data_IF_003152203675
#
_entry.id   IF_003152203675
#
_cell.length_a   1.000
_cell.length_b   1.000
_cell.length_c   1.000
_cell.angle_alpha   90.00
_cell.angle_beta   90.00
_cell.angle_gamma   90.00
#
_symmetry.space_group_name_H-M   'P 1'
#
loop_
_entity.id
_entity.type
_entity.pdbx_description
1 polymer ?
#
# COMPACT_ATOMS: atom_id res chain seq x y z
N UNK A 1 -9.87 3.33 21.06
CA UNK A 1 -11.24 3.59 20.75
C UNK A 1 -11.56 2.33 21.03
N UNK A 2 -11.48 1.21 20.56
CA UNK A 2 -11.92 0.10 21.06
C UNK A 2 -12.45 -0.69 22.12
N UNK A 3 -11.24 -0.48 22.98
CA UNK A 3 -11.22 -0.90 24.44
C UNK A 3 -12.22 -0.56 25.14
N UNK A 4 -12.26 1.06 24.96
CA UNK A 4 -12.91 2.16 25.60
C UNK A 4 -14.96 1.62 25.41
N UNK A 5 -14.73 1.55 24.48
CA UNK A 5 -16.23 1.01 23.95
C UNK A 5 -16.61 -0.36 24.36
N UNK A 6 -15.83 -1.61 24.24
CA UNK A 6 -16.23 -2.61 24.83
C UNK A 6 -16.18 -2.55 26.66
N UNK A 7 -15.39 -1.67 27.42
CA UNK A 7 -15.79 -1.47 28.33
C UNK A 7 -16.82 -0.57 28.75
N UNK A 8 -17.34 0.25 28.17
CA UNK A 8 -18.77 0.96 28.09
C UNK A 8 -19.98 0.28 28.00
N UNK A 9 -19.62 -0.79 26.97
CA UNK A 9 -20.59 -1.83 26.98
C UNK A 9 -21.36 -2.76 28.28
N UNK A 10 -19.80 -3.18 28.65
CA UNK A 10 -19.89 -3.80 29.89
C UNK A 10 -20.30 -3.10 31.20
N UNK A 11 -20.50 -1.59 31.40
CA UNK A 11 -21.04 -1.43 32.69
C UNK A 11 -22.50 -0.84 32.10
N UNK A 12 -23.18 -1.16 30.66
CA UNK A 12 -24.45 -0.79 30.71
C UNK A 12 -25.22 -2.14 31.06
N UNK A 13 -24.18 -2.98 30.68
CA UNK A 13 -24.87 -5.08 31.26
C UNK A 13 -24.71 -5.08 31.94
N UNK A 14 -24.65 -3.89 33.19
CA UNK A 14 -24.30 -3.97 34.81
C UNK A 14 -23.13 -5.39 34.83
N UNK A 15 -21.76 -5.53 34.16
CA UNK A 15 -21.08 -6.76 34.39
C UNK A 15 -20.01 -5.60 35.01
N UNK A 16 -19.98 -4.41 35.23
CA UNK A 16 -18.83 -3.62 36.06
C UNK A 16 -19.81 -2.57 36.38
N UNK A 17 -19.44 -1.72 37.85
CA UNK A 17 -20.07 -0.67 38.27
C UNK A 17 -19.51 0.57 37.38
N UNK A 18 -18.46 0.90 36.90
CA UNK A 18 -18.08 1.94 36.55
C UNK A 18 -17.03 1.85 34.92
N UNK A 19 -16.63 2.42 34.44
CA UNK A 19 -16.04 2.42 33.43
C UNK A 19 -14.33 3.23 33.53
N UNK A 20 -13.12 2.60 33.98
CA UNK A 20 -12.50 3.02 34.72
C UNK A 20 -11.22 3.37 33.65
N UNK A 21 -11.43 3.57 32.47
CA UNK A 21 -10.77 4.09 30.98
C UNK A 21 -11.21 5.20 31.01
N UNK A 22 -12.33 5.74 31.22
CA UNK A 22 -12.22 7.20 31.02
C UNK A 22 -11.73 8.01 32.58
N UNK A 23 -10.96 7.30 33.34
CA UNK A 23 -9.82 7.93 34.75
C UNK A 23 -8.79 8.01 34.18
N UNK A 24 -8.07 7.31 33.05
CA UNK A 24 -7.11 6.55 32.59
C UNK A 24 -6.36 7.95 31.70
N UNK A 25 -5.58 8.78 32.02
CA UNK A 25 -4.95 10.09 31.70
C UNK A 25 -3.87 9.83 30.61
N UNK A 26 -3.65 9.23 29.86
CA UNK A 26 -2.47 9.34 28.67
C UNK A 26 -1.41 10.08 28.60
N UNK A 27 -0.56 9.45 29.27
CA UNK A 27 0.70 10.37 29.48
C UNK A 27 0.94 11.29 27.94
N UNK A 28 1.49 12.23 27.70
CA UNK A 28 1.39 13.04 26.48
C UNK A 28 2.47 12.68 25.74
N UNK A 29 3.85 12.17 26.56
CA UNK A 29 4.71 11.75 25.96
C UNK A 29 4.60 10.27 24.81
N UNK A 30 3.80 9.08 25.65
CA UNK A 30 3.57 8.07 25.00
C UNK A 30 2.75 8.64 23.44
N UNK A 31 1.40 9.64 24.13
CA UNK A 31 0.80 9.77 23.21
C UNK A 31 1.54 10.37 21.75
N UNK A 32 2.71 10.90 21.95
CA UNK A 32 3.56 11.90 20.74
C UNK A 32 3.88 10.54 19.83
N UNK A 33 4.82 9.55 20.92
CA UNK A 33 5.42 8.02 20.46
C UNK A 33 4.47 7.42 19.69
N UNK A 34 3.40 7.25 20.12
CA UNK A 34 2.30 6.51 19.10
C UNK A 34 1.62 7.36 18.46
N UNK A 35 1.91 9.02 17.92
CA UNK A 35 1.72 9.45 17.03
C UNK A 35 3.27 9.36 16.24
N UNK A 36 3.96 9.28 16.61
CA UNK A 36 5.43 9.38 15.75
C UNK A 36 5.17 7.78 14.75
N UNK A 37 4.81 7.16 15.65
CA UNK A 37 5.08 5.37 14.57
C UNK A 37 3.64 5.74 13.77
N UNK A 38 2.75 5.87 14.30
CA UNK A 38 1.25 6.15 13.18
C UNK A 38 1.73 7.01 11.93
N UNK A 39 2.89 7.84 12.16
CA UNK A 39 3.47 8.47 11.19
C UNK A 39 4.58 8.11 10.28
N UNK A 40 5.04 7.07 10.76
CA UNK A 40 5.76 5.93 9.97
C UNK A 40 5.25 5.25 8.98
N UNK A 41 4.01 4.89 8.83
CA UNK A 41 3.15 4.17 7.93
C UNK A 41 2.32 5.21 6.58
N UNK A 42 2.92 6.74 7.31
CA UNK A 42 2.51 8.17 6.40
C UNK A 42 3.51 8.33 5.36
N UNK A 43 5.08 7.20 5.00
CA UNK A 43 6.19 7.56 4.55
C UNK A 43 5.63 7.23 3.21
N UNK A 44 5.74 7.68 2.15
CA UNK A 44 5.56 7.30 0.67
C UNK A 44 6.36 8.23 -1.06
N UNK A 45 6.56 7.27 -1.22
CA UNK A 45 6.76 8.08 -2.03
C UNK A 45 6.46 9.06 -3.27
N UNK A 46 7.49 10.51 -3.51
CA UNK A 46 7.07 11.08 -4.39
C UNK A 46 6.92 10.57 -5.88
N UNK A 47 6.06 11.64 -7.01
CA UNK A 47 5.78 11.58 -7.97
C UNK A 47 7.19 10.44 -9.14
N UNK A 48 8.33 11.15 -8.47
CA UNK A 48 10.00 10.92 -9.01
C UNK A 48 10.13 9.93 -8.17
N UNK A 49 10.02 9.76 -7.72
CA UNK A 49 10.98 8.15 -6.67
C UNK A 49 9.88 7.24 -6.68
N UNK A 50 8.29 7.64 -7.17
CA UNK A 50 7.57 6.04 -7.65
C UNK A 50 8.03 5.96 -8.71
N UNK A 51 8.53 6.49 -9.62
CA UNK A 51 9.23 5.97 -11.12
C UNK A 51 10.22 5.32 -10.82
N UNK A 52 11.63 6.02 -10.46
CA UNK A 52 12.83 5.73 -9.77
C UNK A 52 12.28 3.96 -9.29
N UNK A 53 11.60 3.83 -8.26
CA UNK A 53 11.27 2.75 -7.40
C UNK A 53 10.71 1.57 -8.75
N UNK A 54 9.82 1.89 -9.55
CA UNK A 54 9.32 1.10 -10.27
C UNK A 54 10.82 0.56 -11.01
N UNK A 55 10.89 1.52 -12.04
CA UNK A 55 12.55 0.93 -13.33
C UNK A 55 13.53 0.35 -12.25
N UNK A 56 14.02 0.67 -10.62
CA UNK A 56 15.00 0.08 -10.04
C UNK A 56 14.23 -1.43 -9.94
N UNK A 57 13.14 -2.01 -9.94
CA UNK A 57 12.87 -3.14 -9.63
C UNK A 57 12.64 -4.06 -10.56
N UNK A 58 12.31 -3.66 -11.78
CA UNK A 58 11.81 -4.02 -13.36
C UNK A 58 12.54 -5.59 -13.53
N UNK A 59 13.60 -6.01 -13.51
CA UNK A 59 13.94 -7.59 -13.41
C UNK A 59 13.36 -8.11 -12.16
N UNK A 60 13.13 -7.61 -10.70
CA UNK A 60 12.92 -8.32 -9.26
C UNK A 60 11.74 -9.25 -9.53
N UNK A 61 11.39 -10.45 -8.89
CA UNK A 61 10.74 -11.41 -9.32
C UNK A 61 9.32 -11.14 -8.78
N UNK A 62 8.69 -10.20 -7.70
CA UNK A 62 8.14 -9.56 -7.05
C UNK A 62 7.43 -8.22 -7.98
N UNK A 63 8.41 -8.00 -9.09
CA UNK A 63 7.72 -6.70 -10.31
C UNK A 63 6.68 -6.42 -10.51
N UNK A 64 5.77 -7.11 -11.24
CA UNK A 64 3.88 -6.82 -10.91
C UNK A 64 3.33 -7.48 -10.13
N UNK A 65 3.46 -7.73 -8.44
CA UNK A 65 3.18 -7.28 -7.27
C UNK A 65 3.57 -5.77 -6.66
N UNK A 66 4.46 -5.55 -6.89
CA UNK A 66 4.85 -4.11 -6.71
C UNK A 66 4.29 -2.92 -7.51
N UNK A 67 3.64 -3.16 -8.97
CA UNK A 67 3.37 -2.18 -9.76
C UNK A 67 1.74 -2.53 -9.87
N UNK A 68 1.43 -3.41 -9.09
CA UNK A 68 0.09 -3.51 -8.84
C UNK A 68 -0.50 -2.67 -7.57
N UNK A 69 0.34 -2.93 -7.05
CA UNK A 69 -0.11 -2.34 -5.11
C UNK A 69 0.57 -0.94 -5.51
N UNK A 70 1.56 -0.33 -6.33
CA UNK A 70 1.61 1.04 -6.34
C UNK A 70 0.83 1.84 -7.66
N UNK A 71 0.12 0.83 -8.71
CA UNK A 71 -1.04 1.26 -9.67
C UNK A 71 -1.83 1.74 -8.46
N UNK A 72 -3.06 0.90 -8.29
CA UNK A 72 -4.07 1.12 -7.53
C UNK A 72 -4.29 0.85 -6.54
N UNK A 73 -3.01 1.03 -5.96
CA UNK A 73 -2.88 1.56 -4.33
C UNK A 73 -3.69 0.16 -3.28
N UNK A 74 -3.36 -1.03 -3.36
CA UNK A 74 -3.85 -1.83 -2.85
C UNK A 74 -3.17 -2.15 -1.36
N UNK A 75 -4.43 -2.86 -0.94
CA UNK A 75 -3.71 -3.23 0.68
C UNK A 75 -3.01 -4.70 0.29
N UNK A 76 -1.97 -5.11 0.82
CA UNK A 76 -0.96 -6.10 1.02
C UNK A 76 -2.20 -7.24 0.70
N UNK A 77 -2.91 -7.52 1.52
CA UNK A 77 -4.30 -8.41 2.29
C UNK A 77 -4.61 -8.63 0.95
N UNK A 78 -5.12 -7.24 0.10
CA UNK A 78 -5.58 -7.71 -1.15
C UNK A 78 -5.14 -7.61 -2.49
N UNK A 79 -3.56 -7.28 -2.54
CA UNK A 79 -2.78 -8.02 -3.30
C UNK A 79 -2.39 -9.34 -3.56
N UNK A 80 -2.31 -9.58 -2.57
CA UNK A 80 -2.25 -11.31 -2.16
C UNK A 80 -3.11 -12.20 -2.34
N UNK A 81 -4.45 -11.39 -1.72
CA UNK A 81 -5.65 -12.01 -2.11
C UNK A 81 -6.29 -12.02 -3.77
N UNK A 82 -5.39 -11.62 -4.48
CA UNK A 82 -5.97 -11.35 -5.64
C UNK A 82 -5.88 -12.60 -6.26
N UNK A 83 -7.05 -13.08 -7.21
CA UNK A 83 -7.04 -14.23 -8.41
C UNK A 83 -7.73 -14.05 -9.38
N UNK A 84 -7.13 -15.15 -10.45
CA UNK A 84 -7.47 -14.96 -11.62
C UNK A 84 -8.73 -14.99 -12.15
N UNK A 85 -9.96 -15.38 -11.18
CA UNK A 85 -11.53 -15.13 -11.63
C UNK A 85 -11.61 -14.22 -11.67
N UNK A 86 -10.96 -13.16 -10.87
CA UNK A 86 -11.60 -11.97 -10.63
C UNK A 86 -11.10 -10.85 -11.31
N UNK A 87 -10.01 -11.25 -12.30
CA UNK A 87 -9.63 -10.65 -13.66
C UNK A 87 -10.37 -10.89 -14.98
N UNK A 88 -10.46 -10.41 -15.72
CA UNK A 88 -11.76 -10.21 -16.98
C UNK A 88 -10.60 -9.50 -17.83
N UNK A 89 -9.93 -10.11 -18.80
CA UNK A 89 -9.14 -9.83 -19.75
C UNK A 89 -9.95 -9.24 -21.07
N UNK A 90 -10.83 -9.77 -21.56
CA UNK A 90 -11.70 -9.58 -22.54
C UNK A 90 -12.61 -8.28 -22.07
N UNK A 91 -13.28 -7.77 -20.90
CA UNK A 91 -13.94 -7.17 -20.44
C UNK A 91 -12.71 -5.84 -19.73
N UNK A 92 -11.56 -6.21 -19.95
CA UNK A 92 -10.66 -5.31 -19.32
C UNK A 92 -10.52 -4.73 -17.88
N UNK A 93 -11.27 -5.54 -16.87
CA UNK A 93 -11.78 -5.30 -16.09
C UNK A 93 -10.94 -6.35 -14.60
N UNK A 94 -10.48 -5.81 -13.41
CA UNK A 94 -10.15 -6.11 -12.03
C UNK A 94 -10.97 -6.05 -11.09
N UNK A 95 -11.42 -6.78 -10.21
CA UNK A 95 -12.11 -6.92 -9.03
C UNK A 95 -11.17 -7.36 -7.70
N UNK A 96 -11.44 -6.14 -6.76
CA UNK A 96 -10.71 -6.95 -5.76
C UNK A 96 -12.16 -7.03 -4.59
N UNK A 97 -12.33 -8.82 -4.62
CA UNK A 97 -13.07 -8.98 -3.63
C UNK A 97 -12.51 -10.19 -2.73
N UNK A 98 -11.30 -10.39 -2.39
CA UNK A 98 -11.00 -11.64 -1.53
C UNK A 98 -9.59 -10.93 -0.86
N UNK A 99 -9.31 -11.08 0.41
CA UNK A 99 -7.70 -11.08 1.40
C UNK A 99 -7.33 -12.45 1.68
N UNK A 100 -6.37 -12.27 2.22
CA UNK A 100 -4.88 -12.91 2.77
C UNK A 100 -4.69 -12.54 3.99
N UNK A 101 -5.31 -12.81 4.79
CA UNK A 101 -4.84 -11.88 6.82
C UNK A 101 -4.06 -13.01 7.22
N UNK A 102 -3.03 -12.16 8.02
CA UNK A 102 -2.54 -13.04 8.91
C UNK A 102 -3.35 -12.73 10.42
N UNK A 103 -3.65 -13.78 11.22
CA UNK A 103 -4.43 -13.82 12.66
C UNK A 103 -3.26 -14.86 13.47
N UNK A 104 -3.77 -15.96 14.21
CA UNK A 104 -3.37 -17.01 14.82
C UNK A 104 -3.09 -18.37 13.71
N UNK A 105 -3.50 -18.01 12.79
CA UNK A 105 -3.39 -18.84 11.48
C UNK A 105 -3.36 -17.57 10.21
N UNK A 106 -2.80 -18.24 8.90
CA UNK A 106 -3.47 -17.60 7.76
C UNK A 106 -4.90 -17.96 7.42
N UNK A 107 -6.09 -16.33 7.31
CA UNK A 107 -6.93 -16.18 6.84
C UNK A 107 -7.56 -16.16 5.11
N UNK A 108 -8.15 -16.64 5.14
CA UNK A 108 -8.39 -16.55 3.08
C UNK A 108 -9.78 -16.29 3.55
N UNK A 109 -9.91 -15.34 2.93
CA UNK A 109 -11.23 -14.78 3.16
C UNK A 109 -12.33 -14.78 1.80
N UNK A 110 -13.24 -14.58 1.36
CA UNK A 110 -14.28 -14.47 0.37
C UNK A 110 -14.87 -13.05 0.76
N UNK A 111 -14.17 -12.18 1.94
CA UNK A 111 -15.23 -11.03 2.38
C UNK A 111 -13.88 -10.23 2.73
N UNK A 112 -14.21 -8.74 1.43
CA UNK A 112 -13.37 -7.92 2.76
C UNK A 112 -14.07 -6.96 3.48
N UNK A 113 -13.68 -6.82 4.50
CA UNK A 113 -14.14 -6.24 5.84
C UNK A 113 -15.45 -5.70 5.92
N UNK A 114 -15.83 -5.09 4.67
CA UNK A 114 -16.62 -3.64 4.21
C UNK A 114 -16.90 -4.28 3.38
N UNK A 115 -18.84 -3.74 3.00
CA UNK A 115 -19.05 -3.77 1.54
C UNK A 115 -18.06 -3.01 0.33
N UNK A 116 -17.83 -1.81 1.09
CA UNK A 116 -16.77 -1.10 0.60
C UNK A 116 -15.50 -1.29 -0.08
N UNK A 117 -15.31 -2.21 0.47
CA UNK A 117 -13.86 -2.55 -0.30
C UNK A 117 -13.81 -3.61 -1.00
N UNK A 118 -14.92 -4.13 -1.81
CA UNK A 118 -15.13 -4.68 -2.81
C UNK A 118 -15.33 -3.64 -3.90
N UNK A 119 -14.03 -3.94 -5.11
CA UNK A 119 -14.49 -2.60 -5.90
C UNK A 119 -13.57 -3.15 -7.36
N UNK A 120 -14.07 -3.34 -8.59
CA UNK A 120 -13.64 -3.27 -9.91
C UNK A 120 -12.78 -1.81 -10.42
N UNK A 121 -12.03 -2.44 -11.06
CA UNK A 121 -11.06 -1.34 -11.50
C UNK A 121 -10.77 -1.41 -13.36
N UNK A 122 -10.92 -0.55 -14.56
CA UNK A 122 -10.53 -1.15 -15.45
C UNK A 122 -9.02 -1.27 -15.87
N UNK A 123 -8.56 -2.43 -16.77
CA UNK A 123 -7.43 -1.93 -17.04
C UNK A 123 -7.34 -1.00 -18.50
N UNK A 124 -6.00 -0.99 -18.23
CA UNK A 124 -5.20 -0.55 -19.78
C UNK A 124 -4.39 -1.73 -20.50
N UNK A 125 -4.76 -1.51 -21.64
CA UNK A 125 -3.70 -2.32 -23.11
C UNK A 125 -2.19 -2.86 -22.09
N UNK A 126 -1.08 -2.18 -21.95
CA UNK A 126 -0.53 -2.37 -21.12
C UNK A 126 -0.42 -3.80 -19.74
N UNK A 127 -1.75 -3.10 -18.80
CA UNK A 127 -1.92 -4.21 -17.81
C UNK A 127 -2.58 -5.81 -18.17
N UNK A 128 -3.42 -5.51 -19.20
CA UNK A 128 -3.72 -6.59 -19.93
C UNK A 128 -2.85 -7.83 -20.36
N UNK A 129 -1.59 -7.06 -21.22
CA UNK A 129 -0.56 -7.40 -21.57
C UNK A 129 0.34 -8.29 -20.48
N UNK A 130 0.51 -7.10 -19.60
CA UNK A 130 0.85 -7.83 -18.03
C UNK A 130 0.64 -9.09 -17.44
N UNK A 131 -0.85 -9.32 -17.38
CA UNK A 131 -1.69 -10.44 -16.71
C UNK A 131 -1.32 -11.64 -18.13
N UNK A 132 -1.19 -11.05 -18.85
CA UNK A 132 -1.77 -12.42 -20.44
C UNK A 132 -0.35 -12.71 -20.09
N UNK A 133 0.52 -12.66 -19.48
CA UNK A 133 2.21 -12.75 -19.65
C UNK A 133 2.59 -13.65 -18.39
N UNK A 134 1.66 -12.96 -17.27
CA UNK A 134 2.22 -13.56 -15.85
C UNK A 134 1.19 -14.92 -15.90
N UNK A 135 -0.18 -15.46 -17.06
CA UNK A 135 -0.75 -16.17 -17.21
C UNK A 135 0.11 -17.31 -18.15
N UNK A 136 0.61 -16.62 -18.72
CA UNK A 136 1.55 -17.60 -19.73
C UNK A 136 2.87 -18.62 -19.02
N UNK A 137 3.73 -17.18 -17.79
CA UNK A 137 4.56 -17.91 -16.95
C UNK A 137 3.98 -18.93 -16.10
N UNK A 138 3.02 -18.60 -15.65
CA UNK A 138 2.24 -19.79 -14.56
C UNK A 138 1.74 -20.95 -15.38
N UNK A 139 1.73 -21.24 -16.86
CA UNK A 139 1.33 -22.29 -17.28
C UNK A 139 3.09 -22.80 -17.68
N UNK A 140 3.88 -22.13 -18.05
CA UNK A 140 5.12 -23.25 -17.68
C UNK A 140 5.93 -23.90 -16.76
N UNK A 141 5.40 -22.65 -15.81
CA UNK A 141 6.15 -23.16 -14.17
C UNK A 141 4.86 -24.49 -13.95
N UNK A 142 4.25 -24.50 -13.85
CA UNK A 142 3.00 -25.57 -13.95
C UNK A 142 3.65 -27.08 -14.51
N UNK A 143 4.09 -26.67 -15.89
CA UNK A 143 5.30 -27.59 -16.69
C UNK A 143 6.46 -28.17 -16.39
N UNK A 144 6.94 -27.07 -15.66
CA UNK A 144 8.61 -27.32 -15.21
C UNK A 144 8.54 -28.37 -13.79
N UNK A 145 7.11 -27.95 -13.05
CA UNK A 145 6.94 -28.41 -11.73
C UNK A 145 6.44 -29.78 -11.82
N UNK A 146 5.51 -29.91 -12.74
CA UNK A 146 4.72 -31.48 -12.99
C UNK A 146 3.72 -31.54 -11.62
N UNK A 147 4.13 -32.99 -11.35
CA UNK A 147 3.24 -33.26 -10.27
C UNK A 147 3.03 -32.67 -8.72
N UNK A 148 4.61 -31.82 -8.70
CA UNK A 148 5.26 -30.70 -7.85
C UNK A 148 4.16 -29.50 -7.27
N UNK A 149 3.69 -29.52 -8.49
CA UNK A 149 2.45 -27.84 -8.95
C UNK A 149 1.59 -27.83 -7.47
N UNK A 150 1.47 -27.01 -6.68
CA UNK A 150 0.33 -26.13 -5.81
C UNK A 150 -0.42 -25.83 -6.79
N UNK A 151 -1.23 -26.18 -7.14
CA UNK A 151 -2.80 -25.18 -7.88
C UNK A 151 -3.54 -24.72 -7.29
N UNK A 152 -3.66 -23.45 -7.48
CA UNK A 152 -4.69 -22.80 -7.15
C UNK A 152 -4.69 -21.58 -7.91
N UNK A 153 -5.87 -20.72 -7.78
CA UNK A 153 -6.66 -19.79 -8.23
C UNK A 153 -5.88 -18.43 -7.83
N UNK A 154 -4.84 -18.09 -7.30
CA UNK A 154 -4.30 -17.03 -6.77
C UNK A 154 -3.13 -15.98 -7.64
N UNK A 155 -2.97 -15.52 -7.89
CA UNK A 155 -2.19 -14.40 -9.24
C UNK A 155 -0.86 -14.39 -8.83
N UNK A 156 -0.26 -14.51 -6.96
CA UNK A 156 0.81 -13.94 -6.41
C UNK A 156 1.05 -15.52 -6.02
N UNK A 157 2.01 -16.17 -6.25
CA UNK A 157 2.52 -17.18 -5.52
C UNK A 157 4.13 -17.64 -6.05
N UNK A 158 4.64 -18.40 -5.58
CA UNK A 158 5.75 -19.06 -5.89
C UNK A 158 5.60 -19.58 -7.22
N UNK A 159 6.91 -20.12 -7.89
CA UNK A 159 7.58 -21.05 -8.67
C UNK A 159 6.52 -22.73 -8.64
N UNK A 160 6.58 -22.91 -7.89
CA UNK A 160 5.77 -24.02 -7.47
C UNK A 160 4.55 -24.14 -7.64
N UNK A 161 3.85 -22.62 -6.81
CA UNK A 161 2.39 -22.86 -7.15
C UNK A 161 1.84 -22.62 -5.85
N UNK A 162 3.32 -22.72 -4.27
CA UNK A 162 3.01 -22.43 -3.31
C UNK A 162 2.67 -20.64 -2.77
N UNK A 163 1.97 -20.63 -2.12
CA UNK A 163 1.08 -19.01 -1.53
C UNK A 163 2.39 -18.79 -1.36
N UNK A 164 2.36 -17.35 -1.11
CA UNK A 164 3.56 -16.08 -0.41
C UNK A 164 3.14 -16.44 0.78
N UNK A 165 3.75 -16.34 1.94
CA UNK A 165 3.48 -16.10 3.31
C UNK A 165 3.47 -14.94 3.16
N UNK A 166 2.06 -14.09 4.17
CA UNK A 166 1.60 -12.82 4.11
C UNK A 166 2.47 -11.86 4.37
N UNK A 167 3.94 -11.62 5.27
CA UNK A 167 4.65 -10.79 5.36
C UNK A 167 5.85 -11.02 4.00
N UNK A 168 5.71 -12.09 3.44
CA UNK A 168 6.86 -12.29 2.29
C UNK A 168 7.00 -11.03 1.45
N UNK A 169 5.90 -10.28 0.87
CA UNK A 169 6.32 -9.17 0.16
C UNK A 169 7.00 -7.92 1.03
N UNK A 170 6.43 -7.83 2.31
CA UNK A 170 6.80 -6.90 3.33
C UNK A 170 8.45 -7.14 4.09
N UNK A 171 8.71 -7.98 4.05
CA UNK A 171 10.17 -7.94 4.53
C UNK A 171 11.10 -8.37 3.17
N UNK A 172 10.30 -8.58 1.52
CA UNK A 172 11.45 -8.45 0.43
C UNK A 172 11.38 -7.32 0.49
N UNK A 173 10.32 -6.33 0.22
CA UNK A 173 10.22 -5.02 0.07
C UNK A 173 11.46 -3.92 1.19
N UNK A 174 11.44 -4.08 2.59
CA UNK A 174 12.16 -3.60 3.59
C UNK A 174 13.51 -3.68 3.07
N UNK A 175 13.94 -5.11 2.50
CA UNK A 175 15.05 -5.38 2.03
C UNK A 175 15.33 -4.89 0.70
N UNK A 176 14.93 -4.62 0.08
CA UNK A 176 14.96 -4.12 -1.46
C UNK A 176 15.45 -2.61 -1.54
N UNK A 177 14.37 -1.65 -0.49
CA UNK A 177 15.02 -0.69 -0.25
C UNK A 177 16.42 -0.51 0.43
N UNK A 178 16.66 -1.02 1.05
CA UNK A 178 18.33 -1.16 1.22
C UNK A 178 19.62 -0.75 1.13
N UNK A 179 18.65 -1.60 -0.63
CA UNK A 179 19.39 -1.83 -2.01
C UNK A 179 19.76 -0.44 -2.80
N UNK A 180 18.38 0.32 -2.19
CA UNK A 180 18.41 1.60 -3.27
C UNK A 180 17.90 3.07 -2.47
N UNK A 181 19.68 3.20 -1.79
CA UNK A 181 19.90 4.50 -1.46
C UNK A 181 19.62 5.79 -1.86
N UNK A 182 18.85 6.15 -2.77
CA UNK A 182 18.45 7.35 -3.32
C UNK A 182 17.15 7.59 -3.07
N UNK A 183 16.35 6.20 -2.56
CA UNK A 183 15.11 6.56 -2.24
C UNK A 183 14.70 6.52 -0.48
N UNK A 184 13.84 6.88 -0.27
CA UNK A 184 13.48 7.53 1.69
C UNK A 184 13.48 5.84 1.81
N UNK A 185 14.35 6.05 3.19
CA UNK A 185 14.74 4.51 3.53
C UNK A 185 13.65 4.59 5.01
N UNK A 186 12.79 4.83 5.04
CA UNK A 186 11.88 4.47 6.26
C UNK A 186 10.77 4.38 5.60
N UNK A 187 10.23 4.12 4.18
CA UNK A 187 9.44 3.58 4.00
C UNK A 187 8.88 2.71 4.01
N UNK A 188 7.69 1.88 4.20
CA UNK A 188 7.36 0.83 4.44
C UNK A 188 6.58 -0.08 3.27
N UNK A 189 5.99 -1.44 3.24
CA UNK A 189 4.72 -1.88 1.99
C UNK A 189 4.10 -1.55 2.00
N UNK A 190 3.35 -0.80 2.60
CA UNK A 190 2.22 -0.16 3.09
C UNK A 190 2.00 1.15 2.49
N UNK A 191 3.27 1.93 2.50
CA UNK A 191 3.73 3.18 2.07
C UNK A 191 3.44 3.39 0.17
N UNK A 192 3.45 2.08 -0.37
CA UNK A 192 3.21 2.21 -1.76
C UNK A 192 1.53 2.28 -2.29
N UNK A 193 1.28 2.22 -1.16
CA UNK A 193 -0.56 2.35 -1.18
C UNK A 193 -0.68 4.29 -0.96
N UNK A 194 0.13 4.63 0.17
CA UNK A 194 -0.09 5.84 0.51
C UNK A 194 1.10 6.72 -0.67
N UNK A 195 1.94 6.26 -1.55
CA UNK A 195 2.91 6.84 -2.65
C UNK A 195 1.77 6.73 -4.08
N UNK A 196 0.28 5.90 -4.36
CA UNK A 196 -0.44 5.66 -5.08
C UNK A 196 -1.58 7.33 -5.01
N UNK A 197 -1.73 7.43 -3.71
CA UNK A 197 -2.72 8.73 -3.21
C UNK A 197 -1.84 9.68 -3.84
N UNK A 198 -0.17 10.26 -3.45
CA UNK A 198 0.74 10.88 -3.86
C UNK A 198 0.74 11.01 -5.34
N UNK A 199 0.94 9.77 -6.02
CA UNK A 199 1.03 10.15 -7.27
C UNK A 199 -0.20 10.65 -8.10
N UNK A 200 -1.61 10.07 -7.65
CA UNK A 200 -2.60 10.55 -7.65
C UNK A 200 -2.77 12.31 -7.52
N UNK A 201 -2.65 12.95 -6.18
CA UNK A 201 -2.56 14.22 -6.19
C UNK A 201 -1.59 14.93 -6.98
N UNK A 202 -0.76 14.83 -6.71
CA UNK A 202 0.38 14.98 -8.16
C UNK A 202 -0.72 15.45 -9.50
N UNK A 203 -0.94 14.10 -10.11
CA UNK A 203 -1.89 14.33 -11.52
C UNK A 203 -3.60 15.32 -11.49
N UNK A 204 -3.59 15.75 -9.75
CA UNK A 204 -4.39 16.79 -9.76
C UNK A 204 -5.91 16.22 -9.83
N UNK A 205 -5.99 14.91 -9.29
CA UNK A 205 -6.98 14.66 -8.89
C UNK A 205 -7.67 14.83 -7.51
N UNK A 206 -8.95 14.90 -7.26
CA UNK A 206 -9.59 15.25 -6.33
C UNK A 206 -10.15 14.30 -5.12
N UNK A 207 -10.17 14.35 -3.86
CA UNK A 207 -10.00 13.45 -2.69
C UNK A 207 -10.88 12.73 -3.05
N UNK A 208 -12.38 13.16 -2.90
CA UNK A 208 -13.45 11.96 -3.46
C UNK A 208 -12.80 10.94 -3.79
N UNK A 209 -12.69 11.43 -5.59
CA UNK A 209 -11.79 10.76 -6.44
C UNK A 209 -10.43 9.54 -5.77
N UNK A 210 -9.79 9.89 -5.56
CA UNK A 210 -8.50 8.99 -4.93
C UNK A 210 -9.31 8.38 -3.79
N UNK A 211 -10.09 9.21 -2.68
CA UNK A 211 -10.50 8.10 -1.62
C UNK A 211 -11.59 6.59 -2.01
N UNK A 212 -12.28 6.77 -3.13
CA UNK A 212 -12.96 5.83 -3.95
C UNK A 212 -11.36 4.86 -4.63
N UNK A 213 -10.51 5.28 -5.53
CA UNK A 213 -9.92 4.36 -6.26
C UNK A 213 -8.85 3.55 -5.28
N UNK A 214 -8.55 3.85 -4.42
CA UNK A 214 -7.52 3.42 -3.16
C UNK A 214 -8.68 2.62 -2.22
N UNK A 215 -9.82 2.84 -2.08
CA UNK A 215 -11.12 2.29 -1.33
C UNK A 215 -10.78 2.62 0.30
N UNK A 216 -10.24 3.91 0.46
CA UNK A 216 -10.34 4.30 2.27
C UNK A 216 -11.89 4.39 2.81
N UNK A 217 -12.01 3.88 3.46
CA UNK A 217 -13.45 3.92 4.21
C UNK A 217 -13.26 5.31 4.81
N UNK A 218 -12.13 5.50 5.35
CA UNK A 218 -12.33 6.98 6.08
C UNK A 218 -11.73 8.40 5.27
N UNK A 219 -11.97 9.12 4.73
CA UNK A 219 -11.50 10.54 3.93
C UNK A 219 -10.53 10.77 4.60
N UNK A 220 -10.61 11.01 5.74
CA UNK A 220 -9.20 11.76 6.85
C UNK A 220 -8.22 10.85 6.29
N UNK A 221 -7.92 10.00 5.78
CA UNK A 221 -6.56 9.10 5.38
C UNK A 221 -6.75 9.45 4.55
N UNK A 222 -7.15 10.16 3.56
CA UNK A 222 -6.24 10.46 1.87
C UNK A 222 -6.25 12.02 2.13
N UNK A 223 -6.81 12.71 3.09
CA UNK A 223 -6.75 14.00 3.04
C UNK A 223 -5.71 14.53 3.96
N UNK A 224 -4.98 13.58 4.72
CA UNK A 224 -3.84 13.39 5.64
C UNK A 224 -2.80 13.17 4.26
N UNK A 225 -2.69 12.50 3.26
CA UNK A 225 -1.42 12.13 2.71
C UNK A 225 -1.55 13.48 1.88
N UNK A 226 -2.97 13.97 1.49
CA UNK A 226 -3.13 15.04 0.43
C UNK A 226 -2.49 16.51 1.16
N UNK A 227 -2.41 16.71 2.22
CA UNK A 227 -1.96 17.69 3.21
C UNK A 227 -0.48 17.39 2.83
N UNK A 228 0.23 16.48 2.99
CA UNK A 228 1.84 16.08 3.45
C UNK A 228 1.99 16.72 2.08
N UNK A 229 1.53 15.76 1.00
CA UNK A 229 2.01 16.00 -0.75
C UNK A 229 1.89 17.68 -1.04
N UNK A 230 1.02 18.03 -0.69
CA UNK A 230 0.46 19.99 -1.02
C UNK A 230 1.75 20.78 -0.38
N UNK A 231 1.96 20.78 0.70
CA UNK A 231 2.74 21.10 1.43
C UNK A 231 4.40 21.01 1.02
N UNK A 232 5.01 20.04 0.52
CA UNK A 232 5.82 19.41 0.00
C UNK A 232 5.80 20.05 -1.44
N UNK A 233 5.12 19.83 -2.12
CA UNK A 233 5.25 20.69 -3.15
C UNK A 233 4.89 22.44 -3.38
N UNK A 234 4.43 22.69 -2.27
CA UNK A 234 4.49 23.90 -2.03
C UNK A 234 5.91 24.65 -1.86
N UNK A 235 6.16 23.94 -0.78
CA UNK A 235 7.81 24.33 -0.20
C UNK A 235 9.08 24.15 -1.31
N UNK A 236 8.92 23.19 -2.33
CA UNK A 236 9.78 23.21 -3.30
C UNK A 236 9.50 24.45 -4.26
N UNK A 237 8.10 24.95 -4.52
CA UNK A 237 8.05 25.82 -5.08
C UNK A 237 8.21 27.08 -4.86
N UNK A 238 8.15 27.30 -4.01
CA UNK A 238 8.67 28.44 -2.69
C UNK A 238 10.09 28.43 -2.44
N UNK A 239 11.12 27.50 -2.46
CA UNK A 239 12.20 27.37 -2.73
C UNK A 239 12.41 27.60 -4.17
N UNK A 240 12.22 27.24 -5.05
CA UNK A 240 12.44 27.41 -6.47
C UNK A 240 12.40 29.19 -6.97
N UNK A 241 10.93 29.14 -6.66
CA UNK A 241 10.89 31.62 -6.80
C UNK A 241 12.01 31.82 -5.91
N UNK A 242 11.94 31.88 -4.73
CA UNK A 242 13.60 32.41 -3.34
C UNK A 242 14.81 32.38 -4.26
N UNK A 243 15.26 30.88 -5.22
CA UNK A 243 16.34 31.02 -5.89
C UNK A 243 16.10 31.64 -7.08
N UNK A 244 15.41 31.90 -7.61
CA UNK A 244 15.18 33.13 -8.71
C UNK A 244 15.74 34.62 -7.91
N UNK A 245 15.36 34.35 -7.00
CA UNK A 245 15.23 36.26 -6.68
C UNK A 245 16.52 36.35 -6.21
N UNK A 246 16.96 34.68 -5.16
CA UNK A 246 18.28 34.90 -4.17
C UNK A 246 19.45 34.16 -4.91
N UNK A 247 20.50 34.30 -5.88
CA UNK A 247 21.60 33.61 -6.26
C UNK A 247 22.03 33.61 -4.95
N UNK A 248 22.67 32.00 -4.30
CA UNK A 248 23.43 32.41 -3.07
C UNK A 248 24.86 32.28 -4.20
N UNK A 249 26.32 32.26 -3.46
CA UNK A 249 27.85 33.12 -3.68
C UNK A 249 28.09 31.58 -3.75
N UNK A 250 28.45 30.95 -5.00
CA UNK A 250 29.35 29.52 -5.41
C UNK A 250 30.47 29.54 -4.67
N UNK A 251 30.33 28.30 -3.97
CA UNK A 251 31.59 28.45 -2.95
C UNK A 251 32.56 26.95 -4.03
N UNK A 252 33.81 27.64 -4.31
CA UNK A 252 34.31 26.61 -5.12
C UNK A 252 34.93 25.81 -4.10
N UNK A 253 34.25 24.24 -4.54
CA UNK A 253 35.25 23.28 -3.56
C UNK A 253 37.00 23.01 -4.00
N UNK A 254 37.69 23.84 -3.36
CA UNK A 254 39.23 23.72 -3.49
C UNK A 254 39.45 22.75 -2.62
N UNK A 255 39.91 21.81 -3.41
CA UNK A 255 40.54 20.58 -2.60
C UNK A 255 42.32 20.99 -3.48
#
# INVERSE_FOLDING_TARGET
MLFGSIVAQAVKDGIIPYNPVKEVRINKNLAAEYARERNKDDEFFSYDESQAFINSVESHELYELFYITLFFGLRREEVLGLKWSCIDLDQKTMTISHTVTVGTTVNRTNSTKTYASRRTYPLNDEQVDMFSCMKKKERANRKLCGNGYKDSDYVFKHVDGTLYYPDYPSKTFKKLIKTLPSLPQGITFHGLRSSCVSILVHQGMDVKSIQKWVGHADIDTTLRIYAKVKEKEAKKEISSSMNSVFKARKYSQNN
#
